data_IF_210509848283
#
_entry.id   IF_210509848283
#
_cell.length_a   1.000
_cell.length_b   1.000
_cell.length_c   1.000
_cell.angle_alpha   90.00
_cell.angle_beta   90.00
_cell.angle_gamma   90.00
#
_symmetry.space_group_name_H-M   'P 1'
#
loop_
_entity.id
_entity.type
_entity.pdbx_description
1 polymer ?
#
# COMPACT_ATOMS: atom_id res chain seq x y z
N UNK A 1 6.72 -16.05 -4.21
CA UNK A 1 7.43 -15.43 -5.34
C UNK A 1 9.11 -16.07 -4.95
N UNK A 2 10.28 -16.34 -5.29
CA UNK A 2 11.28 -16.84 -5.43
C UNK A 2 11.86 -15.06 -5.64
N UNK A 3 13.44 -14.81 -5.11
CA UNK A 3 13.80 -13.73 -5.97
C UNK A 3 14.06 -13.75 -6.74
N UNK A 4 14.24 -14.76 -7.87
CA UNK A 4 14.29 -15.08 -9.40
C UNK A 4 13.40 -14.21 -10.17
N UNK A 5 12.10 -14.87 -9.58
CA UNK A 5 11.10 -14.24 -10.04
C UNK A 5 10.49 -13.03 -10.25
N UNK A 6 10.88 -12.23 -8.67
CA UNK A 6 10.68 -11.22 -8.76
C UNK A 6 11.69 -10.10 -9.57
N UNK A 7 12.65 -10.46 -9.66
CA UNK A 7 13.66 -10.07 -10.77
C UNK A 7 13.20 -10.12 -12.09
N UNK A 8 12.95 -11.30 -12.50
CA UNK A 8 11.96 -11.49 -13.72
C UNK A 8 10.96 -10.80 -13.66
N UNK A 9 9.98 -10.76 -13.07
CA UNK A 9 8.83 -10.11 -13.24
C UNK A 9 8.97 -8.07 -12.90
N UNK A 10 10.24 -7.95 -12.50
CA UNK A 10 10.53 -6.25 -12.51
C UNK A 10 10.88 -5.64 -14.03
N UNK A 11 11.92 -6.91 -14.70
CA UNK A 11 12.92 -6.70 -15.93
C UNK A 11 11.67 -6.43 -17.38
N UNK A 12 10.16 -7.59 -16.87
CA UNK A 12 9.22 -7.38 -18.01
C UNK A 12 8.42 -6.16 -17.96
N UNK A 13 8.73 -5.28 -17.17
CA UNK A 13 7.31 -3.99 -16.93
C UNK A 13 8.77 -3.23 -17.87
N UNK A 14 7.76 -2.33 -18.39
CA UNK A 14 8.57 -0.75 -19.10
C UNK A 14 9.22 0.22 -17.89
N UNK A 15 10.14 0.88 -18.49
CA UNK A 15 10.80 2.29 -17.89
C UNK A 15 10.02 2.55 -16.78
N UNK A 16 8.71 3.32 -17.89
CA UNK A 16 7.72 4.22 -17.19
C UNK A 16 7.15 3.83 -16.18
N UNK A 17 6.37 2.43 -16.02
CA UNK A 17 5.80 1.55 -14.69
C UNK A 17 7.18 1.14 -14.09
N UNK A 18 8.11 1.07 -14.10
CA UNK A 18 9.35 0.99 -13.06
C UNK A 18 9.83 2.30 -12.00
N UNK A 19 9.13 3.17 -12.78
CA UNK A 19 9.75 4.74 -12.23
C UNK A 19 7.93 5.23 -11.22
N UNK A 20 6.79 4.50 -12.37
CA UNK A 20 5.71 4.91 -11.11
C UNK A 20 5.53 3.89 -9.92
N UNK A 21 6.19 2.74 -9.94
CA UNK A 21 6.44 1.65 -8.61
C UNK A 21 7.46 2.34 -7.80
N UNK A 22 8.61 3.12 -8.18
CA UNK A 22 9.38 3.59 -7.66
C UNK A 22 8.97 4.47 -6.62
N UNK A 23 8.10 5.40 -7.38
CA UNK A 23 7.48 6.50 -6.58
C UNK A 23 6.65 6.31 -5.32
N UNK A 24 5.63 4.91 -6.00
CA UNK A 24 5.25 4.77 -5.02
C UNK A 24 5.64 3.85 -4.04
N UNK A 25 6.47 3.27 -3.87
CA UNK A 25 7.67 2.56 -2.92
C UNK A 25 8.27 3.84 -2.07
N UNK A 26 8.33 4.88 -2.55
CA UNK A 26 9.26 5.97 -2.06
C UNK A 26 7.96 6.64 -0.81
N UNK A 27 6.59 6.89 -1.85
CA UNK A 27 5.26 7.43 -0.75
C UNK A 27 5.13 6.41 0.31
N UNK A 28 5.43 5.37 0.11
CA UNK A 28 4.92 4.42 1.68
C UNK A 28 5.97 4.09 2.27
N UNK A 29 7.39 4.57 2.00
CA UNK A 29 8.47 4.61 2.82
C UNK A 29 8.13 6.12 4.01
N UNK A 30 7.69 7.26 3.01
CA UNK A 30 7.86 8.12 3.93
C UNK A 30 6.00 8.33 4.70
N UNK A 31 5.25 8.04 4.16
CA UNK A 31 3.95 8.03 4.75
C UNK A 31 3.11 7.05 5.50
N UNK A 32 4.01 6.09 5.37
CA UNK A 32 3.49 4.75 5.46
C UNK A 32 2.32 4.32 5.06
N UNK A 33 1.56 4.77 4.01
CA UNK A 33 0.24 4.75 3.67
C UNK A 33 0.35 5.17 1.89
N UNK A 34 -0.17 4.60 0.93
CA UNK A 34 -0.55 4.65 -0.12
C UNK A 34 -1.81 5.00 -1.09
N UNK A 35 -2.43 5.63 -1.36
CA UNK A 35 -3.77 6.19 -1.98
C UNK A 35 -3.68 5.82 -3.56
N UNK A 36 -4.31 4.99 -4.37
CA UNK A 36 -4.33 4.58 -5.70
C UNK A 36 -5.67 4.86 -5.95
N UNK A 37 -5.81 5.20 -6.96
CA UNK A 37 -6.99 5.80 -7.82
C UNK A 37 -7.21 4.91 -9.01
N UNK A 38 -8.57 4.21 -9.60
CA UNK A 38 -8.66 3.29 -10.16
C UNK A 38 -7.74 2.58 -11.41
N UNK A 39 -6.55 2.37 -10.43
CA UNK A 39 -5.65 1.12 -10.99
C UNK A 39 -6.48 -0.20 -11.34
N UNK A 40 -7.14 -0.86 -10.33
CA UNK A 40 -7.67 -1.98 -10.17
C UNK A 40 -8.75 -1.96 -10.97
N UNK A 41 -9.75 -0.85 -10.63
CA UNK A 41 -11.24 -0.90 -10.79
C UNK A 41 -11.96 0.42 -11.05
N UNK A 42 -12.38 0.67 -12.11
CA UNK A 42 -12.99 2.06 -12.43
C UNK A 42 -13.70 3.26 -11.00
N UNK A 43 -13.57 3.86 -11.16
CA UNK A 43 -14.18 4.56 -9.99
C UNK A 43 -14.18 4.04 -8.63
N UNK A 44 -13.31 3.73 -7.92
CA UNK A 44 -12.90 3.33 -6.91
C UNK A 44 -11.20 3.52 -6.77
N UNK A 45 -11.34 4.20 -4.91
CA UNK A 45 -9.66 4.45 -4.45
C UNK A 45 -9.56 2.90 -3.49
N UNK A 46 -8.31 2.86 -3.60
CA UNK A 46 -7.85 2.32 -2.49
C UNK A 46 -6.59 2.96 -1.79
N UNK A 47 -6.90 2.66 0.03
CA UNK A 47 -6.29 3.24 0.84
C UNK A 47 -5.34 2.04 1.56
N UNK A 48 -3.69 1.78 1.63
CA UNK A 48 -3.19 0.78 1.68
C UNK A 48 -2.18 1.15 2.71
N UNK A 49 -2.15 0.30 3.84
CA UNK A 49 -0.73 0.48 4.53
C UNK A 49 0.15 -1.10 4.62
N UNK A 50 0.96 -0.89 4.45
CA UNK A 50 1.95 -2.33 4.97
C UNK A 50 2.18 -2.96 6.42
N UNK A 51 1.73 -4.23 6.53
CA UNK A 51 1.94 -5.17 7.94
C UNK A 51 3.53 -5.05 7.84
N UNK A 52 4.27 -5.26 8.74
CA UNK A 52 5.49 -5.76 9.04
C UNK A 52 5.86 -6.08 10.28
N UNK A 53 6.69 -7.15 9.44
CA UNK A 53 7.16 -8.40 10.70
C UNK A 53 8.08 -7.09 11.89
N UNK A 54 8.70 -7.53 13.09
CA UNK A 54 9.60 -7.20 14.07
C UNK A 54 10.75 -6.50 12.61
N UNK A 55 11.43 -6.90 11.89
CA UNK A 55 12.19 -6.92 11.12
C UNK A 55 12.18 -6.27 10.10
N UNK A 56 11.04 -5.67 10.46
CA UNK A 56 10.99 -4.36 9.00
C UNK A 56 10.46 -5.04 7.91
N UNK A 57 9.92 -6.55 7.86
CA UNK A 57 9.54 -7.12 6.31
C UNK A 57 8.40 -7.14 5.86
N UNK A 58 7.79 -6.61 5.17
CA UNK A 58 6.15 -5.93 4.78
C UNK A 58 6.04 -7.63 4.18
N UNK A 59 4.91 -8.15 5.26
CA UNK A 59 4.09 -9.56 4.90
C UNK A 59 2.86 -9.30 4.82
N UNK A 60 2.41 -8.71 4.47
CA UNK A 60 0.60 -7.83 4.39
C UNK A 60 0.47 -6.34 4.29
N UNK A 61 -0.96 -5.95 4.05
CA UNK A 61 -1.18 -4.91 3.91
C UNK A 61 -2.79 -4.89 4.79
N UNK A 62 -2.92 -3.80 5.46
CA UNK A 62 -4.80 -3.54 5.60
C UNK A 62 -5.03 -2.41 4.57
N UNK A 63 -5.79 -2.71 4.00
CA UNK A 63 -6.20 -1.69 2.31
C UNK A 63 -8.19 -1.25 2.97
N UNK A 64 -8.21 -0.15 2.64
CA UNK A 64 -10.03 0.41 3.10
C UNK A 64 -10.10 0.72 1.44
N UNK A 65 -10.80 -0.38 1.17
CA UNK A 65 -11.22 -0.02 -0.43
C UNK A 65 -12.22 0.41 -0.77
N UNK A 66 -13.17 1.11 -1.67
CA UNK A 66 -14.45 1.68 -1.96
C UNK A 66 -14.64 2.56 -3.20
N UNK A 67 -15.82 3.16 -3.43
CA UNK A 67 -16.11 4.41 -4.04
C UNK A 67 -15.83 5.30 -3.98
N UNK A 68 -14.79 6.03 -5.24
CA UNK A 68 -14.03 7.52 -5.21
C UNK A 68 -14.95 8.50 -4.83
N UNK A 69 -16.21 8.37 -5.47
CA UNK A 69 -17.41 9.12 -4.81
C UNK A 69 -17.68 9.51 -3.62
N UNK A 70 -17.44 8.15 -2.68
CA UNK A 70 -17.84 8.49 -0.90
C UNK A 70 -16.45 8.50 -0.50
N UNK A 71 -15.51 7.98 -0.83
CA UNK A 71 -14.30 8.20 -0.14
C UNK A 71 -13.17 9.21 -0.58
N UNK A 72 -13.67 10.22 -0.28
CA UNK A 72 -13.20 11.32 -1.10
C UNK A 72 -13.15 12.59 0.31
N UNK A 73 -11.94 13.90 0.03
CA UNK A 73 -12.57 14.87 1.44
C UNK A 73 -11.94 14.12 2.37
N UNK A 74 -12.78 14.53 3.57
CA UNK A 74 -12.31 14.61 4.88
C UNK A 74 -12.44 12.41 5.03
N UNK A 75 -13.05 12.02 4.29
CA UNK A 75 -12.91 10.80 4.58
C UNK A 75 -12.19 10.35 4.30
N UNK A 76 -11.47 10.38 2.95
CA UNK A 76 -9.93 10.00 2.35
C UNK A 76 -8.90 9.90 3.52
N UNK A 77 -9.37 11.32 4.09
CA UNK A 77 -8.08 11.81 5.24
C UNK A 77 -7.78 11.29 6.26
N UNK A 78 -9.16 10.80 6.70
CA UNK A 78 -9.06 10.38 7.88
C UNK A 78 -8.82 8.51 7.88
N UNK A 79 -9.36 8.07 6.64
CA UNK A 79 -8.91 7.07 6.13
C UNK A 79 -7.38 6.35 5.95
N UNK A 80 -6.57 7.50 5.75
CA UNK A 80 -5.24 7.21 5.14
C UNK A 80 -4.47 6.83 7.15
N UNK A 81 -4.78 7.68 7.48
CA UNK A 81 -4.39 7.78 9.32
C UNK A 81 -5.12 6.41 9.82
N UNK A 82 -6.11 6.07 9.78
CA UNK A 82 -6.50 4.87 10.15
C UNK A 82 -6.30 3.43 9.80
N UNK A 83 -6.41 3.29 8.32
CA UNK A 83 -5.33 2.22 7.93
C UNK A 83 -3.71 2.18 8.04
N UNK A 84 -3.43 3.49 8.26
CA UNK A 84 -1.91 3.44 8.84
C UNK A 84 -1.67 2.70 10.42
N UNK A 85 -2.95 3.25 11.16
CA UNK A 85 -2.92 3.23 12.91
C UNK A 85 -3.05 1.47 12.71
N UNK A 86 -3.54 1.18 11.92
CA UNK A 86 -4.50 -0.47 11.85
C UNK A 86 -3.47 -1.52 11.41
N UNK A 87 -2.65 -0.94 10.13
CA UNK A 87 -1.35 -1.74 10.07
C UNK A 87 -0.18 -1.95 10.80
N UNK A 88 0.11 -0.59 11.49
CA UNK A 88 0.71 -0.61 12.64
C UNK A 88 0.48 -1.51 13.92
N UNK A 89 -1.03 -1.51 14.54
CA UNK A 89 -1.53 -2.42 15.36
C UNK A 89 -1.39 -4.42 15.34
N UNK A 90 -1.40 -4.48 13.70
CA UNK A 90 -0.86 -5.36 13.59
C UNK A 90 0.22 -6.01 13.31
N UNK A 91 0.99 -4.96 12.78
CA UNK A 91 2.45 -5.44 13.08
C UNK A 91 3.24 -5.20 13.91
N UNK A 92 2.44 -5.23 15.24
CA UNK A 92 2.90 -5.09 16.42
C UNK A 92 1.91 -6.38 17.25
N UNK A 93 2.21 -8.04 17.23
CA UNK A 93 1.98 -8.83 17.93
C UNK A 93 1.87 -8.31 19.08
N UNK A 94 0.91 -9.01 20.56
CA UNK A 94 0.84 -8.64 21.54
C UNK A 94 2.53 -9.50 21.91
N UNK A 95 3.26 -9.58 23.20
CA UNK A 95 4.12 -10.20 23.42
C UNK A 95 2.76 -11.31 24.06
N UNK A 96 3.49 -12.87 23.27
CA UNK A 96 2.75 -14.14 23.99
C UNK A 96 3.91 -14.56 24.87
#
# INVERSE_FOLDING_TARGET
MTPDQRRQSLSQLSRHARDLIARDLQTVLQDGVLVTHAEVMAGTVAVASPVLTKSGQPVAAVCVFGAEMRLRGAALHSSRSQTANAACDISTPPAV
#
